data_IF_872480283234
#
_entry.id   IF_872480283234
#
_cell.length_a   1.000
_cell.length_b   1.000
_cell.length_c   1.000
_cell.angle_alpha   90.00
_cell.angle_beta   90.00
_cell.angle_gamma   90.00
#
_symmetry.space_group_name_H-M   'P 1'
#
loop_
_entity.id
_entity.type
_entity.pdbx_description
1 polymer ?
#
# COMPACT_ATOMS: atom_id res chain seq x y z
N UNK A 1 -11.85 -8.02 29.86
CA UNK A 1 -11.16 -7.00 28.63
C UNK A 1 -10.00 -7.75 27.71
N UNK A 2 -10.33 -7.94 26.43
CA UNK A 2 -9.51 -8.69 25.24
C UNK A 2 -8.47 -7.24 24.84
N UNK A 3 -7.41 -6.98 25.48
CA UNK A 3 -6.41 -6.09 24.30
C UNK A 3 -6.32 -7.51 23.24
N UNK A 4 -6.83 -7.07 22.07
CA UNK A 4 -6.65 -8.06 20.65
C UNK A 4 -5.96 -7.29 20.02
N UNK A 5 -4.53 -7.38 20.33
CA UNK A 5 -3.06 -7.39 19.96
C UNK A 5 -3.45 -7.53 18.23
N UNK A 6 -3.53 -6.67 17.62
CA UNK A 6 -3.43 -6.50 15.95
C UNK A 6 -1.85 -6.64 15.98
N UNK A 7 -1.48 -7.82 16.20
CA UNK A 7 -0.04 -7.72 16.68
C UNK A 7 0.85 -8.25 14.79
N UNK A 8 -0.25 -8.11 13.72
CA UNK A 8 0.76 -8.04 13.15
C UNK A 8 0.52 -7.31 11.14
N UNK A 9 -0.41 -6.31 11.67
CA UNK A 9 -1.11 -5.56 10.42
C UNK A 9 0.26 -4.26 10.41
N UNK A 10 0.94 -4.62 9.30
CA UNK A 10 2.15 -3.66 9.06
C UNK A 10 2.17 -3.49 7.53
N UNK A 11 2.35 -2.10 7.28
CA UNK A 11 2.98 -1.77 5.39
C UNK A 11 4.61 -1.32 5.92
N UNK A 12 5.04 -1.89 4.92
CA UNK A 12 7.01 -1.78 4.66
C UNK A 12 7.16 -1.93 3.27
N UNK A 13 7.96 -0.56 2.69
CA UNK A 13 8.42 0.06 1.60
C UNK A 13 9.78 -0.90 1.27
N UNK A 14 9.87 -2.18 0.67
CA UNK A 14 11.44 -2.06 0.23
C UNK A 14 11.69 -1.70 -1.13
N UNK A 15 12.94 -2.21 -1.55
CA UNK A 15 13.64 -1.26 -2.83
C UNK A 15 13.12 -1.14 -3.96
N UNK A 16 12.16 -2.50 -4.37
CA UNK A 16 11.46 -2.27 -5.26
C UNK A 16 10.20 -2.83 -5.44
N UNK A 17 9.59 -3.19 -4.19
CA UNK A 17 7.96 -3.47 -3.68
C UNK A 17 7.32 -2.76 -2.46
N UNK A 18 6.18 -3.16 -2.42
CA UNK A 18 5.17 -2.84 -1.22
C UNK A 18 4.97 -4.26 -0.94
N UNK A 19 5.05 -4.27 0.71
CA UNK A 19 4.71 -5.23 1.58
C UNK A 19 3.93 -5.01 2.80
N UNK A 20 2.65 -5.39 2.32
CA UNK A 20 1.85 -5.50 3.50
C UNK A 20 1.31 -6.88 4.36
N UNK A 21 1.48 -6.62 5.35
CA UNK A 21 1.36 -7.70 6.11
C UNK A 21 -0.26 -7.83 7.04
N UNK A 22 -1.11 -8.67 6.06
CA UNK A 22 -2.76 -8.51 6.87
C UNK A 22 -3.22 -9.47 7.35
N UNK A 23 -3.21 -9.39 8.60
CA UNK A 23 -4.25 -10.72 9.06
C UNK A 23 -3.43 -11.67 9.43
N UNK A 24 -2.01 -12.25 9.27
CA UNK A 24 -1.18 -13.40 9.01
C UNK A 24 -0.72 -14.01 7.16
N UNK A 25 -1.10 -13.03 6.48
CA UNK A 25 -1.17 -12.97 4.97
C UNK A 25 -0.02 -11.52 4.67
N UNK A 26 0.88 -11.75 4.55
CA UNK A 26 2.23 -11.00 3.55
C UNK A 26 1.64 -11.10 1.91
N UNK A 27 1.41 -9.40 1.82
CA UNK A 27 1.37 -9.62 0.35
C UNK A 27 2.27 -8.74 0.13
N UNK A 28 2.74 -8.89 -1.24
CA UNK A 28 3.89 -8.50 -2.04
C UNK A 28 3.56 -7.79 -3.32
N UNK A 29 3.56 -6.26 -3.13
CA UNK A 29 3.24 -6.10 -4.51
C UNK A 29 4.33 -5.11 -5.30
N UNK A 30 4.91 -5.75 -6.16
CA UNK A 30 6.56 -5.03 -7.14
C UNK A 30 5.28 -3.83 -7.83
N UNK A 31 6.08 -2.56 -7.35
CA UNK A 31 6.30 -1.09 -8.03
C UNK A 31 5.91 -1.11 -9.59
N UNK A 32 6.53 -2.07 -10.55
CA UNK A 32 6.32 -2.34 -11.66
C UNK A 32 4.62 -2.81 -12.12
N UNK A 33 4.35 -3.32 -10.99
CA UNK A 33 3.01 -3.70 -10.96
C UNK A 33 1.60 -2.89 -10.83
N UNK A 34 2.15 -1.30 -9.90
CA UNK A 34 1.59 -0.27 -9.44
C UNK A 34 0.55 -0.13 -10.91
N UNK A 35 -0.62 0.18 -10.84
CA UNK A 35 -0.99 0.62 -11.68
C UNK A 35 -2.09 2.29 -11.67
N UNK A 36 -2.13 2.19 -10.21
CA UNK A 36 -3.25 3.35 -9.36
C UNK A 36 -2.94 3.14 -8.41
N UNK A 37 -2.87 4.32 -7.55
CA UNK A 37 -2.58 4.69 -6.35
C UNK A 37 -3.72 5.54 -5.64
N UNK A 38 -4.77 5.52 -4.93
CA UNK A 38 -6.01 6.70 -4.66
C UNK A 38 -6.01 6.40 -3.00
N UNK A 39 -5.94 7.74 -2.48
CA UNK A 39 -5.56 7.81 -1.25
C UNK A 39 -6.93 8.64 -0.79
N UNK A 40 -7.57 7.78 0.19
CA UNK A 40 -9.17 8.07 1.01
C UNK A 40 -8.85 8.86 2.06
N UNK A 41 -9.84 9.15 3.50
CA UNK A 41 -9.20 9.61 4.56
C UNK A 41 -8.77 8.99 5.75
N UNK A 42 -9.71 7.43 5.39
CA UNK A 42 -9.73 6.33 6.11
C UNK A 42 -8.37 4.73 5.31
N UNK A 43 -8.12 5.44 4.23
CA UNK A 43 -7.53 3.99 3.58
C UNK A 43 -6.89 4.47 2.41
N UNK A 44 -5.50 4.11 1.96
CA UNK A 44 -5.12 4.34 0.40
C UNK A 44 -5.65 2.78 -0.11
N UNK A 45 -5.62 2.55 -1.24
CA UNK A 45 -6.06 2.05 -2.52
C UNK A 45 -5.25 2.04 -3.54
N UNK A 46 -4.52 0.34 -3.86
CA UNK A 46 -3.85 -0.13 -4.69
C UNK A 46 -4.47 -0.27 -5.92
N UNK A 47 -4.37 -0.31 -7.00
CA UNK A 47 -4.54 -0.95 -8.13
C UNK A 47 -3.10 -1.95 -8.65
N UNK A 48 -3.40 -2.72 -9.38
CA UNK A 48 -2.30 -3.61 -10.01
C UNK A 48 -2.23 -3.82 -11.38
N UNK A 49 -1.49 -3.84 -12.23
CA UNK A 49 -1.70 -4.19 -14.09
C UNK A 49 -2.63 -5.17 -13.48
N UNK A 50 -2.29 -6.10 -12.83
CA UNK A 50 -3.24 -7.40 -13.24
C UNK A 50 -4.65 -7.05 -12.74
N UNK A 51 -5.17 -6.11 -12.29
CA UNK A 51 -6.82 -5.48 -11.93
C UNK A 51 -6.81 -6.10 -9.92
N UNK A 52 -5.75 -6.80 -9.85
CA UNK A 52 -5.85 -6.36 -8.16
C UNK A 52 -6.25 -5.19 -7.45
N UNK A 53 -6.64 -5.70 -6.04
CA UNK A 53 -7.09 -4.61 -5.64
C UNK A 53 -6.54 -4.51 -3.90
N UNK A 54 -5.68 -3.31 -3.96
CA UNK A 54 -5.10 -4.20 -2.15
C UNK A 54 -5.35 -2.65 -1.26
N UNK A 55 -6.08 -2.50 -0.16
CA UNK A 55 -6.26 -1.85 0.45
C UNK A 55 -5.46 -1.55 1.76
N UNK A 56 -5.24 -0.82 2.29
CA UNK A 56 -4.23 -0.35 3.60
C UNK A 56 -5.24 0.93 3.99
N UNK A 57 -5.82 0.10 4.85
CA UNK A 57 -6.08 1.00 6.38
C UNK A 57 -5.51 1.86 6.87
N UNK A 58 -5.84 3.54 7.52
CA UNK A 58 -5.03 4.15 7.79
C UNK A 58 -5.24 3.71 9.37
N UNK A 59 -5.43 2.77 10.11
CA UNK A 59 -5.55 2.49 11.31
C UNK A 59 -3.66 1.02 11.17
N UNK A 60 -4.04 1.01 10.30
CA UNK A 60 -2.70 -0.35 10.25
C UNK A 60 -1.05 0.34 10.56
N UNK A 61 -0.14 -0.69 11.30
CA UNK A 61 0.68 0.11 11.38
C UNK A 61 1.44 -0.08 10.48
N UNK A 62 2.14 1.76 9.88
CA UNK A 62 2.97 1.95 8.91
C UNK A 62 4.66 1.97 9.38
N UNK A 63 5.09 0.86 9.84
CA UNK A 63 6.52 1.34 10.26
C UNK A 63 7.28 2.18 10.48
N UNK A 64 7.05 2.92 9.31
CA UNK A 64 8.82 4.02 8.61
C UNK A 64 8.24 5.01 8.24
N UNK A 65 6.41 5.51 7.85
CA UNK A 65 6.05 6.46 7.36
C UNK A 65 5.11 6.86 7.27
N UNK A 66 4.71 8.17 7.17
CA UNK A 66 3.59 8.82 7.96
C UNK A 66 2.75 7.92 6.16
N UNK A 67 1.04 7.80 6.56
CA UNK A 67 0.18 7.26 5.74
C UNK A 67 0.19 8.57 4.43
N UNK A 68 0.15 10.00 4.54
CA UNK A 68 0.75 10.81 3.21
C UNK A 68 1.83 10.50 2.37
N UNK A 69 2.78 10.08 3.41
CA UNK A 69 4.02 10.41 2.73
C UNK A 69 4.07 8.86 1.30
N UNK A 70 3.31 8.02 2.47
CA UNK A 70 3.30 6.50 1.61
C UNK A 70 2.88 6.71 0.63
N UNK A 71 1.49 7.87 0.39
CA UNK A 71 0.72 7.76 -0.64
C UNK A 71 1.62 8.33 -1.32
N UNK A 72 2.24 9.72 -1.15
CA UNK A 72 3.17 10.32 -2.52
C UNK A 72 3.84 9.66 -2.92
N UNK A 73 4.47 8.47 -1.89
CA UNK A 73 5.94 7.95 -2.55
C UNK A 73 4.92 6.78 -3.91
N UNK A 74 4.39 5.73 -3.28
CA UNK A 74 3.25 5.09 -3.88
C UNK A 74 2.93 5.78 -5.36
N UNK A 75 2.39 7.24 -5.22
CA UNK A 75 1.87 8.02 -6.26
C UNK A 75 3.08 8.25 -7.62
N UNK A 76 4.07 8.68 -6.64
CA UNK A 76 5.24 8.80 -7.59
C UNK A 76 6.04 7.37 -8.00
N UNK A 77 5.46 6.30 -8.01
CA UNK A 77 6.32 5.34 -7.91
C UNK A 77 5.30 4.35 -9.27
N UNK A 78 3.86 4.67 -9.41
CA UNK A 78 3.30 4.48 -10.34
C UNK A 78 3.78 5.36 -11.30
N UNK A 79 3.96 4.45 -12.05
CA UNK A 79 4.62 4.89 -13.71
C UNK A 79 3.76 6.00 -13.99
N UNK A 80 4.40 7.10 -14.33
CA UNK A 80 2.92 7.78 -15.25
C UNK A 80 2.61 7.39 -16.11
N UNK A 81 1.57 6.68 -16.50
CA UNK A 81 1.50 5.60 -18.28
C UNK A 81 1.00 7.58 -18.48
N UNK A 82 1.84 8.58 -19.08
CA UNK A 82 1.76 9.18 -20.21
C UNK A 82 1.55 8.38 -21.41
N UNK A 83 -0.25 8.29 -21.27
CA UNK A 83 -0.70 8.16 -22.25
C UNK A 83 -0.35 8.50 -23.69
N UNK A 84 0.44 7.98 -23.80
CA UNK A 84 1.00 7.92 -25.32
C UNK A 84 -0.66 7.82 -26.18
N UNK A 85 -0.56 8.96 -26.85
CA UNK A 85 -1.42 9.51 -27.78
C UNK A 85 -1.43 9.68 -29.14
#
# INVERSE_FOLDING_TARGET
MAFNEHKNDHVCIADESLELQIASKKIVVPFGHLSEVKGTRDEIVIMTTNKKKHRIPDNMAISLVRRDDLFDKLKRLVPERVSEK
#
